data_IF_369932591585
#
_entry.id   IF_369932591585
#
_cell.length_a   1.000
_cell.length_b   1.000
_cell.length_c   1.000
_cell.angle_alpha   90.00
_cell.angle_beta   90.00
_cell.angle_gamma   90.00
#
_symmetry.space_group_name_H-M   'P 1'
#
loop_
_entity.id
_entity.type
_entity.pdbx_description
1 polymer ?
#
# COMPACT_ATOMS: atom_id res chain seq x y z
N UNK A 1 19.89 -26.39 8.59
CA UNK A 1 19.72 -25.15 9.65
C UNK A 1 18.33 -25.10 9.99
N UNK A 2 17.46 -25.65 10.70
CA UNK A 2 16.48 -24.76 10.55
C UNK A 2 16.04 -23.29 11.02
N UNK A 3 15.06 -23.06 9.96
CA UNK A 3 15.11 -21.53 10.19
C UNK A 3 14.47 -21.00 12.04
N UNK A 4 15.13 -20.22 12.41
CA UNK A 4 14.06 -20.19 13.77
C UNK A 4 12.62 -19.28 13.04
N UNK A 5 11.49 -19.60 13.11
CA UNK A 5 10.49 -18.59 12.99
C UNK A 5 10.76 -17.67 13.27
N UNK A 6 10.39 -16.75 11.86
CA UNK A 6 10.50 -15.59 12.03
C UNK A 6 9.63 -14.69 13.13
N UNK A 7 7.95 -15.81 12.82
CA UNK A 7 6.89 -15.34 13.87
C UNK A 7 6.95 -15.39 15.12
N UNK A 8 8.42 -15.58 15.91
CA UNK A 8 8.70 -15.51 17.49
C UNK A 8 8.97 -14.52 17.70
N UNK A 9 9.77 -13.21 16.95
CA UNK A 9 10.48 -11.97 17.34
C UNK A 9 9.67 -11.55 17.22
N UNK A 10 8.31 -11.28 16.00
CA UNK A 10 6.83 -10.58 15.80
C UNK A 10 6.11 -10.83 16.48
N UNK A 11 5.93 -11.95 17.30
CA UNK A 11 5.23 -12.18 18.77
C UNK A 11 5.33 -11.17 19.58
N UNK A 12 6.44 -10.88 20.29
CA UNK A 12 7.55 -11.06 20.58
C UNK A 12 7.15 -9.23 21.24
N UNK A 13 7.29 -8.43 19.85
CA UNK A 13 7.18 -7.27 19.74
C UNK A 13 6.24 -6.69 19.21
N UNK A 14 4.84 -7.06 19.55
CA UNK A 14 3.63 -6.85 18.56
C UNK A 14 2.96 -5.18 18.31
N UNK A 15 3.74 -4.65 19.50
CA UNK A 15 3.45 -3.50 19.85
C UNK A 15 4.89 -2.59 18.97
N UNK A 16 5.69 -3.21 18.54
CA UNK A 16 6.69 -2.29 17.37
C UNK A 16 6.03 -2.87 16.29
N UNK A 17 5.13 -3.66 15.74
CA UNK A 17 4.96 -4.47 14.27
C UNK A 17 4.60 -3.09 13.92
N UNK A 18 4.47 -2.65 12.64
CA UNK A 18 3.84 -2.07 11.31
C UNK A 18 2.67 -2.97 12.08
N UNK A 19 1.21 -2.04 11.83
CA UNK A 19 0.26 -2.40 12.56
C UNK A 19 -0.33 -2.69 11.08
N UNK A 20 -1.89 -3.11 11.40
CA UNK A 20 -2.58 -2.80 9.92
C UNK A 20 -2.97 -1.09 9.57
N UNK A 21 -2.66 -0.59 8.58
CA UNK A 21 -3.18 0.82 8.41
C UNK A 21 -4.66 0.38 7.78
N UNK A 22 -5.97 1.02 8.90
CA UNK A 22 -7.39 1.01 8.36
C UNK A 22 -7.44 0.57 6.75
N UNK A 23 -6.55 1.17 5.95
CA UNK A 23 -6.36 0.68 4.46
C UNK A 23 -5.64 0.36 3.91
N UNK A 24 -4.56 -0.75 4.43
CA UNK A 24 -3.87 -1.13 4.03
C UNK A 24 -3.09 -2.39 4.60
N UNK A 25 -2.83 -3.76 3.77
CA UNK A 25 -2.48 -4.27 4.04
C UNK A 25 -1.37 -4.91 3.46
N UNK A 26 0.00 -4.93 4.27
CA UNK A 26 1.04 -5.33 3.05
C UNK A 26 2.84 -4.67 3.80
N UNK A 27 3.90 -4.65 2.76
CA UNK A 27 5.14 -5.13 3.63
C UNK A 27 6.31 -4.77 2.46
N UNK A 28 8.04 -4.61 3.17
CA UNK A 28 9.23 -4.51 2.59
C UNK A 28 8.95 -4.42 1.43
N UNK A 29 9.50 -5.69 0.61
CA UNK A 29 9.48 -6.41 -0.71
C UNK A 29 8.39 -6.24 -1.74
N UNK A 30 6.83 -5.97 -1.37
CA UNK A 30 5.73 -6.14 -1.74
C UNK A 30 4.77 -5.26 -1.04
N UNK A 31 4.27 -3.91 -1.53
CA UNK A 31 2.79 -3.67 -1.03
C UNK A 31 1.97 -4.56 -1.13
N UNK A 32 1.23 -4.99 0.23
CA UNK A 32 0.70 -6.35 0.06
C UNK A 32 1.27 -7.60 -0.52
N UNK A 33 2.39 -7.87 0.05
CA UNK A 33 2.33 -9.25 0.13
C UNK A 33 2.05 -10.36 0.65
N UNK A 34 0.61 -10.81 0.16
CA UNK A 34 0.16 -12.09 0.26
C UNK A 34 0.98 -13.51 1.28
N UNK A 35 2.16 -13.61 0.37
CA UNK A 35 3.27 -14.26 1.78
C UNK A 35 3.57 -13.60 3.25
N UNK A 36 3.38 -12.73 3.53
CA UNK A 36 3.59 -12.31 5.01
C UNK A 36 2.02 -11.82 5.24
N UNK A 37 0.90 -12.17 4.89
CA UNK A 37 -0.16 -12.07 5.58
C UNK A 37 -0.10 -12.50 7.05
N UNK A 38 -0.20 -11.09 7.59
CA UNK A 38 0.34 -11.41 9.67
C UNK A 38 1.10 -11.82 9.93
N UNK A 39 2.37 -11.63 8.87
CA UNK A 39 3.78 -11.78 9.37
C UNK A 39 4.21 -10.33 9.89
N UNK A 40 3.47 -9.29 10.81
CA UNK A 40 3.56 -8.15 11.06
C UNK A 40 5.28 -7.85 10.48
N UNK A 41 5.61 -7.25 9.90
CA UNK A 41 6.87 -6.18 9.86
C UNK A 41 7.25 -5.44 10.93
N UNK A 42 8.25 -5.89 11.82
CA UNK A 42 8.94 -4.90 12.23
C UNK A 42 9.42 -2.99 12.16
N UNK A 43 8.78 -2.26 12.86
CA UNK A 43 8.53 -0.85 12.18
C UNK A 43 9.89 -0.72 12.47
N UNK A 44 10.27 0.07 10.93
CA UNK A 44 11.59 0.89 11.12
C UNK A 44 12.04 2.15 11.87
N UNK A 45 10.92 2.25 13.20
CA UNK A 45 11.05 2.71 14.17
C UNK A 45 11.31 2.13 15.48
N UNK A 46 11.08 0.87 15.50
CA UNK A 46 11.35 -0.04 16.81
C UNK A 46 12.66 0.02 16.87
N UNK A 47 13.44 0.07 18.34
CA UNK A 47 14.58 -0.24 18.31
C UNK A 47 15.08 -1.64 19.41
N UNK A 48 13.72 -2.05 19.94
CA UNK A 48 13.86 -3.54 20.87
C UNK A 48 13.85 -4.51 19.66
N UNK A 49 12.69 -4.30 18.38
CA UNK A 49 12.80 -5.22 17.81
C UNK A 49 13.76 -5.62 16.45
N UNK A 50 14.26 -4.72 16.35
CA UNK A 50 15.68 -4.33 15.30
C UNK A 50 17.12 -4.95 16.20
N UNK A 51 17.52 -4.12 17.65
CA UNK A 51 18.35 -5.02 18.32
C UNK A 51 17.86 -6.53 18.53
N UNK A 52 17.03 -6.92 18.89
CA UNK A 52 17.08 -8.57 18.50
C UNK A 52 17.08 -9.02 17.21
N UNK A 53 16.75 -8.23 16.21
CA UNK A 53 17.19 -8.97 15.13
C UNK A 53 18.77 -9.12 14.65
N UNK A 54 19.46 -7.75 15.27
CA UNK A 54 20.70 -7.44 14.93
C UNK A 54 21.59 -8.57 15.89
N UNK A 55 20.92 -8.80 17.49
CA UNK A 55 21.76 -9.68 17.60
C UNK A 55 21.71 -11.20 17.66
N UNK A 56 20.93 -11.50 16.66
CA UNK A 56 20.40 -12.66 15.93
C UNK A 56 21.02 -12.79 14.67
N UNK A 57 21.90 -11.57 14.07
CA UNK A 57 23.16 -11.49 13.06
C UNK A 57 24.39 -11.89 14.05
N UNK A 58 24.51 -10.79 14.75
CA UNK A 58 25.76 -10.82 15.57
C UNK A 58 26.19 -12.04 15.99
N UNK A 59 24.93 -12.71 16.75
CA UNK A 59 24.98 -14.36 17.10
C UNK A 59 25.78 -15.22 15.91
N UNK A 60 24.91 -14.98 14.57
CA UNK A 60 25.58 -15.89 13.43
C UNK A 60 26.58 -15.51 12.57
N UNK A 61 27.07 -14.44 12.98
CA UNK A 61 28.68 -13.90 12.96
C UNK A 61 29.35 -14.53 13.53
N UNK A 62 29.04 -14.33 14.95
CA UNK A 62 30.04 -15.20 15.80
C UNK A 62 30.88 -16.35 15.85
N UNK A 63 29.42 -17.07 15.59
CA UNK A 63 29.02 -18.48 15.44
C UNK A 63 29.91 -19.01 13.68
N UNK A 64 29.70 -18.73 12.90
CA UNK A 64 30.31 -18.85 11.70
C UNK A 64 31.76 -17.94 10.91
N UNK A 65 32.12 -16.34 11.97
CA UNK A 65 33.27 -16.35 11.12
C UNK A 65 34.27 -16.74 11.09
N UNK A 66 34.71 -17.93 11.86
CA UNK A 66 35.82 -18.84 11.72
C UNK A 66 36.29 -19.93 10.35
N UNK A 67 34.93 -19.92 9.72
CA UNK A 67 34.57 -21.09 8.57
C UNK A 67 34.89 -20.03 7.27
N UNK A 68 36.04 -20.74 6.83
CA UNK A 68 36.69 -20.28 5.63
C UNK A 68 35.75 -19.95 4.31
N UNK A 69 34.71 -21.02 4.19
CA UNK A 69 33.48 -20.93 3.44
C UNK A 69 32.33 -19.79 3.32
N UNK A 70 32.39 -18.94 4.62
CA UNK A 70 31.86 -17.56 4.59
C UNK A 70 32.82 -16.82 3.97
N UNK A 71 32.18 -16.19 3.07
CA UNK A 71 32.51 -15.04 2.50
C UNK A 71 32.06 -13.69 2.62
N UNK A 72 30.88 -13.68 3.30
CA UNK A 72 29.79 -12.17 3.35
C UNK A 72 28.88 -12.77 4.26
N UNK A 73 27.80 -11.35 4.67
CA UNK A 73 26.93 -11.31 5.80
C UNK A 73 25.72 -10.72 4.71
N UNK A 74 25.11 -11.31 4.73
CA UNK A 74 23.56 -10.21 3.96
C UNK A 74 23.08 -9.51 5.21
N UNK A 75 23.00 -7.93 5.02
CA UNK A 75 22.72 -7.05 5.76
C UNK A 75 21.26 -7.82 6.47
N UNK A 76 21.06 -7.58 7.59
CA UNK A 76 19.34 -8.17 7.97
C UNK A 76 18.16 -7.31 7.56
N UNK A 77 18.38 -6.18 7.56
CA UNK A 77 17.03 -5.05 7.46
C UNK A 77 17.44 -4.87 5.96
N UNK A 78 17.32 -6.29 5.12
CA UNK A 78 16.88 -6.54 3.53
C UNK A 78 18.49 -6.45 2.67
N UNK A 79 17.77 -6.82 1.16
CA UNK A 79 19.34 -6.07 0.30
C UNK A 79 18.95 -4.30 0.33
N UNK A 80 19.74 -4.02 0.49
CA UNK A 80 19.79 -2.21 0.23
C UNK A 80 19.31 -1.93 -1.02
N UNK A 81 18.10 -2.59 -1.51
CA UNK A 81 17.40 -2.51 -3.00
C UNK A 81 16.63 -1.01 -2.86
N UNK A 82 16.88 -0.09 -3.50
CA UNK A 82 16.38 0.85 -3.45
C UNK A 82 15.30 1.25 -4.46
N UNK A 83 14.09 1.68 -4.10
CA UNK A 83 13.17 2.32 -4.94
C UNK A 83 11.42 2.82 -4.52
N UNK A 84 10.63 3.13 -4.90
CA UNK A 84 10.19 4.04 -5.36
C UNK A 84 8.72 3.58 -3.93
N UNK A 85 8.67 1.84 -3.66
CA UNK A 85 7.86 1.23 -2.73
C UNK A 85 8.37 1.06 -1.18
N UNK A 86 9.43 1.72 -0.85
CA UNK A 86 9.59 2.06 0.56
C UNK A 86 8.76 3.06 1.48
N UNK A 87 7.68 3.64 0.62
CA UNK A 87 7.06 5.01 0.70
C UNK A 87 5.34 3.98 1.69
N UNK A 88 5.60 2.78 1.33
CA UNK A 88 3.80 1.78 2.14
C UNK A 88 4.33 1.46 3.32
N UNK A 89 5.66 1.58 4.35
CA UNK A 89 6.70 0.44 4.83
C UNK A 89 5.95 0.76 6.27
N UNK A 90 5.45 2.05 6.75
CA UNK A 90 5.56 2.63 8.15
C UNK A 90 4.68 3.38 8.37
N UNK A 91 3.98 3.03 9.53
CA UNK A 91 2.58 3.43 10.21
C UNK A 91 2.29 2.94 11.46
N UNK A 92 1.33 3.52 12.15
CA UNK A 92 0.82 3.58 13.74
C UNK A 92 1.83 4.26 14.63
N UNK A 93 1.85 3.48 16.29
CA UNK A 93 2.57 4.03 16.59
C UNK A 93 3.80 4.62 17.10
N UNK A 94 4.85 3.64 16.35
CA UNK A 94 5.99 3.24 16.76
C UNK A 94 6.80 4.55 15.40
N UNK A 95 5.96 4.12 14.83
CA UNK A 95 6.10 5.32 12.98
C UNK A 95 6.13 6.62 13.69
N UNK A 96 4.75 6.94 14.13
CA UNK A 96 4.54 8.21 14.36
C UNK A 96 5.75 9.09 15.35
N UNK A 97 5.76 7.67 16.67
CA UNK A 97 7.04 8.42 17.56
C UNK A 97 8.24 9.23 17.11
N UNK A 98 8.74 8.54 15.78
CA UNK A 98 9.96 8.03 15.75
C UNK A 98 10.35 9.22 14.36
N UNK A 99 9.11 9.60 13.65
CA UNK A 99 9.03 10.51 13.08
C UNK A 99 8.90 11.76 13.44
N UNK A 100 8.16 11.63 14.50
CA UNK A 100 8.06 13.06 15.82
C UNK A 100 9.59 13.49 15.98
N UNK A 101 9.98 12.42 16.63
CA UNK A 101 11.52 12.40 17.12
C UNK A 101 12.40 13.11 16.47
N UNK A 102 12.23 12.51 14.84
CA UNK A 102 13.69 13.25 13.94
C UNK A 102 12.79 14.42 13.73
N UNK A 103 11.79 15.13 13.77
CA UNK A 103 11.34 15.78 13.45
C UNK A 103 11.42 16.86 14.68
N UNK A 104 11.39 16.94 15.67
CA UNK A 104 11.95 18.14 17.47
C UNK A 104 13.69 17.66 17.22
N UNK A 105 14.67 16.73 16.76
CA UNK A 105 15.77 16.98 16.29
C UNK A 105 16.21 18.17 15.06
N UNK A 106 15.57 17.77 14.43
CA UNK A 106 15.45 18.43 13.07
C UNK A 106 14.53 20.61 12.99
N UNK A 107 13.47 20.40 13.64
CA UNK A 107 13.32 21.82 13.71
C UNK A 107 13.07 22.12 15.23
N UNK A 108 12.84 21.50 16.32
CA UNK A 108 13.09 21.74 17.52
C UNK A 108 11.51 22.47 18.01
N UNK A 109 10.95 22.76 16.82
CA UNK A 109 9.50 22.97 17.23
C UNK A 109 8.31 22.71 16.64
N UNK A 110 6.91 22.21 17.21
CA UNK A 110 5.50 22.12 15.81
C UNK A 110 5.45 23.52 15.28
N UNK A 111 5.39 24.76 15.69
CA UNK A 111 5.30 25.93 15.67
C UNK A 111 6.34 26.07 13.72
N UNK A 112 7.64 25.53 13.80
CA UNK A 112 8.30 25.19 12.93
C UNK A 112 8.29 24.42 11.94
N UNK A 113 7.78 23.32 12.32
CA UNK A 113 6.99 22.38 11.42
C UNK A 113 5.37 22.69 10.55
N UNK A 114 4.65 23.49 11.02
CA UNK A 114 3.86 23.84 10.53
C UNK A 114 3.82 24.97 9.79
N UNK A 115 5.12 25.84 9.54
CA UNK A 115 5.53 26.63 8.96
C UNK A 115 5.60 25.95 7.53
N UNK A 116 6.87 25.26 7.70
CA UNK A 116 7.47 24.40 6.73
C UNK A 116 6.41 23.54 6.22
N UNK A 117 5.39 23.45 6.36
CA UNK A 117 4.17 22.58 6.22
C UNK A 117 3.09 22.95 5.52
N UNK A 118 3.13 23.92 6.02
CA UNK A 118 1.68 24.87 5.96
C UNK A 118 0.70 24.33 6.73
N UNK A 119 0.48 23.76 7.65
CA UNK A 119 0.25 22.70 8.47
C UNK A 119 -0.65 24.00 9.47
N UNK A 120 -1.17 23.34 11.01
CA UNK A 120 -1.78 23.79 11.64
C UNK A 120 -1.93 22.83 13.55
N UNK A 121 -0.95 22.03 13.36
CA UNK A 121 -1.00 21.19 14.43
C UNK A 121 -0.90 21.70 15.05
N UNK A 122 -1.40 21.27 16.40
CA UNK A 122 -1.58 21.90 17.87
C UNK A 122 -0.48 21.89 18.86
N UNK A 123 -0.27 20.42 18.79
CA UNK A 123 0.90 19.71 19.14
C UNK A 123 1.79 18.74 18.32
N UNK A 124 2.99 17.97 19.03
CA UNK A 124 3.39 17.15 18.89
C UNK A 124 2.77 16.20 18.11
N UNK A 125 1.41 15.56 19.02
CA UNK A 125 0.52 14.18 18.99
C UNK A 125 -0.30 14.30 17.71
N UNK A 126 -0.68 15.32 17.33
CA UNK A 126 -0.84 15.83 15.86
C UNK A 126 0.13 15.43 14.87
N UNK A 127 1.16 14.96 14.88
CA UNK A 127 2.20 14.96 13.90
C UNK A 127 2.46 13.89 13.25
N UNK A 128 1.82 13.13 12.44
CA UNK A 128 1.59 12.00 12.09
C UNK A 128 2.89 11.36 11.12
N UNK A 129 3.63 10.63 10.46
CA UNK A 129 4.07 9.78 9.86
C UNK A 129 3.17 10.11 8.30
N UNK A 130 3.43 10.48 7.52
CA UNK A 130 2.55 10.63 6.12
C UNK A 130 2.59 9.23 5.85
N UNK A 131 0.92 9.27 5.30
CA UNK A 131 0.68 8.04 4.11
C UNK A 131 1.02 8.45 2.51
N UNK A 132 1.36 7.43 1.80
CA UNK A 132 1.60 7.88 0.38
C UNK A 132 0.28 8.55 -0.34
N UNK A 133 -0.85 8.29 0.18
CA UNK A 133 -2.06 8.56 -0.58
C UNK A 133 -2.15 10.28 -0.53
N UNK A 134 -1.47 10.64 1.21
CA UNK A 134 -1.60 12.05 0.94
C UNK A 134 -0.78 13.18 0.36
N UNK A 135 0.21 12.29 -0.14
CA UNK A 135 0.86 13.07 -1.54
C UNK A 135 0.30 13.18 -2.74
N UNK A 136 -0.44 12.37 -2.89
CA UNK A 136 -1.51 11.75 -4.09
C UNK A 136 -2.82 11.81 -4.30
N UNK A 137 -3.48 13.28 -4.12
CA UNK A 137 -4.60 14.12 -3.44
C UNK A 137 -5.63 13.61 -2.82
N UNK A 138 -5.01 12.62 -2.03
CA UNK A 138 -5.74 12.43 -0.31
C UNK A 138 -5.91 13.42 0.78
N UNK A 139 -7.13 14.02 0.86
CA UNK A 139 -7.14 15.06 1.62
C UNK A 139 -8.11 14.88 2.49
N UNK A 140 -8.59 16.11 3.36
CA UNK A 140 -9.87 15.95 3.94
C UNK A 140 -11.41 16.40 2.98
N UNK A 141 -11.14 16.90 2.16
CA UNK A 141 -12.29 16.51 0.77
C UNK A 141 -12.15 15.39 0.11
N UNK A 142 -11.26 14.78 0.19
CA UNK A 142 -11.48 12.94 -0.54
C UNK A 142 -12.49 12.31 -0.11
N UNK A 143 -13.10 11.59 -1.37
CA UNK A 143 -14.39 10.43 -1.01
C UNK A 143 -13.73 9.47 -0.86
N UNK A 144 -13.52 8.80 0.09
CA UNK A 144 -13.01 7.28 0.47
C UNK A 144 -14.27 6.26 0.11
N UNK A 145 -13.98 5.32 -0.60
CA UNK A 145 -14.85 3.97 -1.28
C UNK A 145 -13.99 2.77 -0.33
N UNK A 146 -13.53 3.22 0.69
CA UNK A 146 -13.67 2.14 1.73
C UNK A 146 -14.29 1.57 2.10
N UNK A 147 -14.86 0.42 2.17
CA UNK A 147 -15.81 -0.45 2.57
C UNK A 147 -16.59 -1.50 1.75
N UNK A 148 -17.63 -2.02 2.09
CA UNK A 148 -17.95 -3.35 0.88
C UNK A 148 -17.81 -3.47 -0.45
N UNK A 149 -17.24 -4.26 -1.10
CA UNK A 149 -16.99 -4.55 -2.21
C UNK A 149 -17.71 -5.99 -2.37
N UNK A 150 -18.24 -6.42 -3.32
CA UNK A 150 -18.39 -7.48 -4.14
C UNK A 150 -17.50 -8.07 -4.83
N UNK A 151 -17.18 -9.12 -5.15
CA UNK A 151 -16.28 -9.77 -5.59
C UNK A 151 -16.13 -11.33 -6.91
N UNK A 152 -15.52 -10.97 -7.39
CA UNK A 152 -15.72 -12.62 -8.69
C UNK A 152 -14.58 -12.27 -9.39
N UNK A 153 -13.87 -13.60 -9.27
CA UNK A 153 -12.48 -14.23 -9.95
C UNK A 153 -13.39 -14.15 -11.69
N UNK A 154 -12.68 -14.15 -12.50
CA UNK A 154 -12.51 -14.51 -14.21
C UNK A 154 -12.31 -16.02 -14.14
N UNK A 155 -12.89 -16.27 -14.85
CA UNK A 155 -12.58 -17.99 -15.17
C UNK A 155 -11.24 -18.25 -15.60
N UNK A 156 -11.02 -19.24 -15.31
CA UNK A 156 -9.32 -19.75 -15.99
C UNK A 156 -9.79 -19.96 -17.57
N UNK A 157 -8.62 -20.18 -18.35
CA UNK A 157 -8.49 -20.26 -19.93
C UNK A 157 -8.91 -21.99 -19.64
N UNK A 158 -9.38 -22.61 -21.16
CA UNK A 158 -9.63 -23.73 -21.43
C UNK A 158 -7.83 -24.84 -21.20
N UNK A 159 -8.17 -26.18 -20.15
CA UNK A 159 -6.62 -26.33 -19.75
C UNK A 159 -5.25 -25.52 -19.03
N UNK A 160 -5.59 -24.13 -18.25
CA UNK A 160 -5.22 -23.13 -17.39
C UNK A 160 -5.83 -24.12 -16.06
N UNK A 161 -4.90 -24.23 -14.98
CA UNK A 161 -5.10 -24.81 -13.60
C UNK A 161 -4.80 -23.98 -12.65
N UNK A 162 -5.68 -22.94 -12.03
CA UNK A 162 -5.07 -22.03 -10.65
C UNK A 162 -4.46 -22.82 -9.51
N UNK A 163 -3.32 -22.95 -9.40
CA UNK A 163 -2.49 -23.50 -8.82
C UNK A 163 -1.74 -22.65 -7.13
N UNK A 164 -2.57 -22.51 -6.45
CA UNK A 164 -1.94 -21.20 -5.36
C UNK A 164 -1.08 -21.47 -4.88
N UNK A 165 -0.32 -22.66 -4.63
CA UNK A 165 0.97 -22.88 -4.50
C UNK A 165 2.05 -22.29 -5.36
N UNK A 166 1.79 -21.84 -6.65
CA UNK A 166 2.63 -21.45 -7.43
C UNK A 166 2.05 -20.14 -7.61
N UNK A 167 2.04 -19.26 -6.75
CA UNK A 167 1.31 -17.89 -6.46
C UNK A 167 2.75 -16.90 -6.65
N UNK A 168 3.75 -17.15 -6.17
CA UNK A 168 5.17 -16.87 -6.32
C UNK A 168 5.18 -16.22 -7.93
N UNK A 169 4.82 -17.68 -8.77
CA UNK A 169 4.84 -17.32 -10.54
C UNK A 169 3.90 -16.62 -11.12
N UNK A 170 2.76 -16.74 -10.56
CA UNK A 170 1.54 -16.63 -11.16
C UNK A 170 1.46 -14.60 -10.91
N UNK A 171 2.02 -13.88 -9.70
CA UNK A 171 1.97 -12.92 -9.34
C UNK A 171 2.69 -11.59 -10.59
N UNK A 172 3.61 -12.54 -11.33
CA UNK A 172 4.66 -11.88 -11.88
C UNK A 172 4.46 -11.81 -13.49
N UNK A 173 3.43 -12.93 -14.08
CA UNK A 173 3.14 -13.51 -15.47
C UNK A 173 1.44 -12.91 -15.13
N UNK A 174 1.27 -12.85 -16.73
CA UNK A 174 -0.38 -12.55 -16.94
C UNK A 174 -1.08 -14.34 -16.76
N UNK A 175 -2.46 -14.09 -15.50
CA UNK A 175 -2.85 -14.96 -15.75
C UNK A 175 -3.68 -15.65 -16.55
N UNK A 176 -3.90 -16.56 -17.23
CA UNK A 176 -4.35 -16.55 -18.59
C UNK A 176 -6.20 -17.25 -18.57
N UNK A 177 -7.11 -16.27 -18.24
CA UNK A 177 -8.14 -16.09 -18.00
C UNK A 177 -9.30 -15.55 -19.06
N UNK A 178 -10.75 -16.43 -19.01
CA UNK A 178 -11.70 -15.50 -20.31
C UNK A 178 -12.08 -14.31 -19.50
N UNK A 179 -12.10 -13.42 -20.18
CA UNK A 179 -12.15 -12.37 -19.44
C UNK A 179 -13.44 -12.29 -18.88
N UNK A 180 -13.64 -11.46 -17.92
CA UNK A 180 -15.21 -10.95 -17.59
C UNK A 180 -15.89 -10.93 -18.67
N UNK A 181 -17.34 -10.94 -18.66
CA UNK A 181 -18.34 -10.62 -19.44
C UNK A 181 -18.72 -9.43 -19.47
N UNK A 182 -18.77 -8.63 -20.53
CA UNK A 182 -18.91 -7.39 -20.37
C UNK A 182 -20.82 -6.75 -19.04
N UNK A 183 -21.43 -7.94 -19.16
CA UNK A 183 -22.21 -7.84 -18.59
C UNK A 183 -21.91 -7.26 -17.07
N UNK A 184 -21.07 -7.77 -16.42
CA UNK A 184 -20.40 -7.44 -14.97
C UNK A 184 -19.94 -6.02 -14.77
N UNK A 185 -19.70 -5.66 -15.87
CA UNK A 185 -19.80 -4.20 -15.73
C UNK A 185 -20.86 -3.18 -16.34
N UNK A 186 -21.84 -3.39 -16.12
CA UNK A 186 -23.02 -2.74 -16.63
C UNK A 186 -23.43 -2.35 -14.85
N UNK A 187 -24.02 -1.25 -15.28
CA UNK A 187 -24.67 -0.82 -13.78
C UNK A 187 -25.86 -1.10 -13.26
N UNK A 188 -26.57 -1.89 -13.44
CA UNK A 188 -27.61 -2.56 -12.72
C UNK A 188 -27.77 -4.16 -13.24
N UNK A 189 -25.85 -4.61 -12.87
CA UNK A 189 -26.29 -6.06 -13.25
C UNK A 189 -26.24 -6.23 -11.02
N UNK A 190 -26.52 -7.90 -11.31
CA UNK A 190 -27.27 -8.46 -10.05
C UNK A 190 -25.74 -9.09 -9.75
N UNK A 191 -25.23 -8.78 -8.65
CA UNK A 191 -23.96 -9.57 -7.93
C UNK A 191 -24.32 -9.65 -6.62
N UNK A 192 -25.27 -10.24 -6.09
CA UNK A 192 -25.78 -10.70 -4.95
C UNK A 192 -24.99 -12.06 -4.78
N UNK A 193 -24.98 -12.45 -5.71
CA UNK A 193 -23.96 -14.02 -5.46
C UNK A 193 -22.78 -13.68 -5.72
N UNK A 194 -22.26 -12.70 -5.58
CA UNK A 194 -20.67 -12.59 -5.65
C UNK A 194 -20.07 -12.36 -4.14
N UNK A 195 -19.27 -13.29 -4.18
CA UNK A 195 -18.28 -12.96 -2.39
C UNK A 195 -18.43 -11.50 -1.98
N UNK A 196 -18.44 -10.96 -0.70
CA UNK A 196 -18.29 -10.03 -0.26
C UNK A 196 -16.79 -9.87 0.72
N UNK A 197 -16.00 -8.63 0.45
CA UNK A 197 -14.97 -8.21 1.32
C UNK A 197 -15.00 -6.71 1.54
N UNK A 198 -14.71 -6.46 2.77
CA UNK A 198 -13.99 -4.78 2.86
C UNK A 198 -12.87 -4.75 2.28
N UNK A 199 -12.62 -3.48 1.60
CA UNK A 199 -11.86 -3.02 0.78
C UNK A 199 -11.54 -1.81 0.52
N UNK A 200 -10.00 -1.34 1.23
CA UNK A 200 -8.98 -1.81 1.13
C UNK A 200 -9.33 -2.43 3.10
N UNK A 201 -8.57 -2.66 3.66
CA UNK A 201 -8.92 -2.79 5.54
C UNK A 201 -9.29 -4.29 6.19
N UNK A 202 -9.31 -5.35 5.16
CA UNK A 202 -9.94 -6.73 5.79
C UNK A 202 -8.89 -7.58 5.04
N UNK A 203 -8.31 -8.17 6.10
CA UNK A 203 -7.27 -8.93 5.82
C UNK A 203 -7.25 -10.30 5.03
N UNK A 204 -8.65 -10.32 4.78
CA UNK A 204 -9.16 -11.53 3.63
C UNK A 204 -9.09 -11.67 2.02
N UNK A 205 -8.59 -9.82 1.80
CA UNK A 205 -7.91 -9.45 0.33
C UNK A 205 -6.72 -9.87 0.27
N UNK A 206 -5.87 -10.50 1.20
CA UNK A 206 -4.36 -10.79 1.35
C UNK A 206 -4.60 -12.51 0.64
N UNK A 207 -5.42 -13.10 1.47
CA UNK A 207 -5.95 -14.56 0.99
C UNK A 207 -6.57 -14.64 -0.23
N UNK A 208 -7.02 -13.82 -0.75
CA UNK A 208 -8.22 -13.73 -2.01
C UNK A 208 -6.72 -14.72 -3.24
N UNK A 209 -7.55 -15.72 -3.93
CA UNK A 209 -6.79 -16.42 -5.69
C UNK A 209 -6.10 -14.88 -6.01
N UNK A 210 -4.99 -15.32 -5.92
CA UNK A 210 -3.99 -14.03 -7.17
C UNK A 210 -4.09 -14.69 -8.63
N UNK A 211 -5.26 -14.10 -9.11
CA UNK A 211 -5.64 -13.71 -10.39
C UNK A 211 -6.82 -13.16 -11.11
N UNK A 212 -7.07 -13.08 -12.26
CA UNK A 212 -8.05 -11.48 -12.36
C UNK A 212 -9.50 -11.61 -11.81
N UNK A 213 -9.89 -10.64 -11.31
CA UNK A 213 -11.23 -10.44 -11.03
C UNK A 213 -11.95 -8.79 -10.61
N UNK A 214 -13.03 -8.57 -10.99
CA UNK A 214 -13.99 -7.76 -10.85
C UNK A 214 -14.50 -7.24 -9.63
N UNK A 215 -14.04 -6.50 -9.45
CA UNK A 215 -14.52 -5.88 -7.56
C UNK A 215 -15.46 -4.86 -7.96
N UNK A 216 -16.94 -4.56 -7.27
CA UNK A 216 -18.23 -4.03 -7.85
C UNK A 216 -18.33 -3.69 -6.37
N UNK A 217 -18.75 -2.38 -6.12
CA UNK A 217 -19.45 -1.31 -5.35
C UNK A 217 -20.58 -0.21 -5.56
N UNK A 218 -21.42 -0.11 -5.52
CA UNK A 218 -22.34 0.98 -5.03
C UNK A 218 -21.82 2.15 -3.89
N UNK A 219 -22.14 3.36 -3.85
CA UNK A 219 -21.37 4.18 -3.44
C UNK A 219 -22.65 5.75 -3.38
N UNK A 220 -22.81 6.15 -2.51
CA UNK A 220 -23.69 7.25 -2.45
C UNK A 220 -22.29 8.45 -2.17
N UNK A 221 -22.89 9.28 -3.49
CA UNK A 221 -22.12 10.83 -3.91
C UNK A 221 -23.08 12.07 -2.96
N UNK A 222 -22.91 12.81 -2.18
CA UNK A 222 -23.63 14.03 -1.30
C UNK A 222 -23.21 14.99 -2.86
N UNK A 223 -24.48 15.27 -2.92
CA UNK A 223 -24.65 16.65 -3.26
C UNK A 223 -23.73 17.65 -3.63
N UNK A 224 -23.43 18.33 -2.10
CA UNK A 224 -22.42 19.06 -1.66
C UNK A 224 -20.69 19.01 -2.02
N UNK A 225 -20.29 17.45 -1.95
CA UNK A 225 -19.12 17.04 -2.29
C UNK A 225 -18.04 17.56 -3.09
N UNK A 226 -18.75 17.87 -4.21
CA UNK A 226 -18.14 18.33 -5.10
C UNK A 226 -18.88 19.78 -5.66
N UNK A 227 -17.63 20.44 -6.44
CA UNK A 227 -18.62 22.00 -7.10
C UNK A 227 -19.18 21.07 -8.47
N UNK A 228 -19.88 22.00 -8.75
CA UNK A 228 -20.29 21.97 -10.25
C UNK A 228 -19.01 22.44 -11.31
N UNK A 229 -18.75 20.80 -11.96
CA UNK A 229 -17.63 21.57 -13.48
C UNK A 229 -16.43 21.11 -12.48
N UNK A 230 -16.08 20.61 -11.62
CA UNK A 230 -15.26 20.55 -10.65
C UNK A 230 -14.60 18.95 -11.21
N UNK A 231 -13.55 18.95 -12.12
CA UNK A 231 -12.68 17.95 -12.18
C UNK A 231 -12.46 16.32 -11.49
N UNK A 232 -13.08 15.57 -11.22
CA UNK A 232 -12.71 14.90 -10.24
C UNK A 232 -12.04 13.15 -11.15
N UNK A 233 -10.93 12.84 -10.29
CA UNK A 233 -10.10 11.83 -10.04
C UNK A 233 -10.38 10.60 -9.31
N UNK A 234 -10.62 9.22 -10.13
CA UNK A 234 -10.48 8.44 -9.32
C UNK A 234 -9.47 7.53 -9.00
N UNK A 235 -8.71 7.45 -8.01
CA UNK A 235 -7.32 6.94 -7.13
C UNK A 235 -7.60 5.17 -6.87
N UNK A 236 -6.62 4.72 -7.51
CA UNK A 236 -7.20 3.23 -7.48
C UNK A 236 -5.84 2.53 -7.14
N UNK A 237 -5.36 2.37 -5.87
CA UNK A 237 -4.31 1.42 -5.20
C UNK A 237 -4.55 -0.30 -5.47
N UNK A 238 -4.21 -0.48 -6.51
CA UNK A 238 -4.90 -1.73 -6.78
C UNK A 238 -3.52 -2.64 -6.44
N UNK A 239 -2.20 -2.12 -6.54
CA UNK A 239 -1.10 -3.27 -6.37
C UNK A 239 -0.97 -4.31 -6.78
N UNK A 240 -1.30 -4.30 -7.70
CA UNK A 240 -1.25 -5.47 -8.62
C UNK A 240 -0.01 -5.72 -9.48
N UNK A 241 0.67 -7.23 -10.07
CA UNK A 241 2.19 -6.78 -10.82
C UNK A 241 2.25 -8.25 -11.41
N UNK A 242 0.91 -8.06 -12.20
CA UNK A 242 0.69 -9.02 -13.87
C UNK A 242 1.16 -8.01 -14.98
N UNK A 243 2.11 -8.09 -15.15
CA UNK A 243 2.84 -6.70 -15.97
C UNK A 243 2.52 -7.20 -17.81
N UNK A 244 2.17 -6.20 -18.26
CA UNK A 244 1.42 -6.30 -19.54
C UNK A 244 0.01 -6.52 -19.17
N UNK A 245 -1.05 -7.02 -18.50
CA UNK A 245 -2.33 -7.37 -17.63
C UNK A 245 -2.82 -6.14 -17.55
N UNK A 246 -4.41 -6.01 -18.07
CA UNK A 246 -5.06 -4.44 -17.53
C UNK A 246 -5.91 -4.07 -16.04
N UNK A 247 -5.28 -3.13 -15.60
CA UNK A 247 -6.40 -2.40 -14.61
C UNK A 247 -7.64 -1.81 -15.20
N UNK A 248 -8.62 -1.97 -15.62
CA UNK A 248 -9.89 -1.41 -16.11
C UNK A 248 -10.86 -0.83 -15.03
N UNK A 249 -11.35 0.42 -14.87
CA UNK A 249 -12.11 1.27 -14.36
C UNK A 249 -13.70 1.44 -15.04
N UNK A 250 -14.98 1.33 -14.59
CA UNK A 250 -16.10 1.27 -14.79
C UNK A 250 -16.74 1.92 -13.67
N UNK A 251 -17.57 3.34 -14.33
CA UNK A 251 -18.18 4.48 -13.45
C UNK A 251 -19.63 4.08 -13.97
N UNK A 252 -20.82 4.04 -13.38
CA UNK A 252 -22.44 3.75 -14.00
C UNK A 252 -22.14 3.00 -15.35
N UNK A 253 -21.73 2.07 -15.34
CA UNK A 253 -21.59 1.13 -16.58
C UNK A 253 -20.83 1.74 -17.55
N UNK A 254 -20.25 2.69 -17.69
CA UNK A 254 -19.48 3.78 -18.49
C UNK A 254 -17.44 3.17 -18.33
N UNK A 255 -17.07 2.88 -19.35
CA UNK A 255 -15.68 2.65 -18.92
C UNK A 255 -14.80 3.52 -18.87
N UNK A 256 -14.21 4.31 -17.87
CA UNK A 256 -13.51 5.63 -17.47
C UNK A 256 -11.89 5.58 -17.90
N UNK A 257 -11.46 4.15 -18.06
CA UNK A 257 -10.16 4.19 -18.11
C UNK A 257 -9.82 2.67 -18.23
N UNK A 258 -8.37 2.28 -19.30
CA UNK A 258 -7.93 1.08 -18.67
C UNK A 258 -6.26 1.48 -18.23
N UNK A 259 -5.56 0.84 -17.97
CA UNK A 259 -3.94 1.10 -17.87
C UNK A 259 -3.56 -0.07 -17.61
N UNK A 260 -2.39 -0.14 -18.45
CA UNK A 260 -1.15 -2.01 -18.33
C UNK A 260 -0.38 -1.89 -17.36
N UNK A 261 -0.17 -2.64 -16.48
CA UNK A 261 0.46 -2.91 -15.65
C UNK A 261 2.17 -2.64 -15.87
N UNK A 262 2.66 -1.74 -15.89
CA UNK A 262 4.25 -1.31 -16.80
C UNK A 262 5.60 -2.20 -16.39
N UNK A 263 5.28 -2.84 -14.97
CA UNK A 263 6.62 -3.45 -14.09
C UNK A 263 5.93 -4.45 -13.38
N UNK A 264 6.75 -5.30 -12.99
CA UNK A 264 6.30 -6.69 -11.53
C UNK A 264 6.64 -5.77 -10.27
N UNK A 265 6.03 -4.48 -10.50
CA UNK A 265 5.86 -3.53 -9.02
C UNK A 265 4.42 -3.41 -8.48
N UNK A 266 4.16 -3.37 -7.32
CA UNK A 266 3.32 -2.79 -7.18
C UNK A 266 3.10 -1.55 -7.32
N UNK A 267 1.44 -1.34 -8.48
CA UNK A 267 1.33 0.25 -8.56
C UNK A 267 0.15 0.51 -8.30
N UNK A 268 0.00 1.69 -8.52
CA UNK A 268 -1.64 2.50 -8.45
C UNK A 268 -1.92 2.93 -9.71
N UNK A 269 -2.95 3.30 -10.11
CA UNK A 269 -3.17 4.00 -11.42
C UNK A 269 -4.62 5.21 -10.87
N UNK A 270 -4.78 6.12 -12.43
CA UNK A 270 -6.09 6.92 -11.85
C UNK A 270 -6.53 6.99 -12.71
N UNK A 271 -8.03 7.62 -12.71
CA UNK A 271 -8.83 7.59 -13.91
C UNK A 271 -9.36 8.97 -13.96
N UNK A 272 -9.68 9.94 -15.02
CA UNK A 272 -10.89 11.24 -14.76
C UNK A 272 -11.99 10.87 -14.54
N UNK A 273 -12.77 10.70 -13.91
CA UNK A 273 -14.21 10.09 -13.73
C UNK A 273 -15.20 11.30 -13.91
N UNK A 274 -15.30 12.39 -14.37
CA UNK A 274 -15.64 13.72 -14.08
C UNK A 274 -17.37 13.91 -14.61
N UNK A 275 -17.06 13.26 -15.68
CA UNK A 275 -18.76 12.89 -17.01
C UNK A 275 -19.48 11.91 -16.47
N UNK A 276 -18.37 10.75 -15.62
CA UNK A 276 -19.39 9.34 -15.32
C UNK A 276 -20.39 9.51 -14.20
N UNK A 277 -19.79 10.17 -13.01
CA UNK A 277 -20.19 10.73 -12.23
C UNK A 277 -21.48 11.40 -11.92
N UNK A 278 -22.64 11.04 -11.04
CA UNK A 278 -23.98 11.22 -10.77
C UNK A 278 -24.11 12.06 -9.37
N UNK A 279 -24.70 13.24 -8.89
CA UNK A 279 -25.27 13.04 -7.40
C UNK A 279 -25.64 12.06 -7.21
N UNK A 280 -25.83 11.76 -5.67
CA UNK A 280 -26.50 10.51 -5.14
C UNK A 280 -25.95 9.07 -5.53
N UNK A 281 -26.79 7.71 -6.17
CA UNK A 281 -26.55 6.40 -6.11
C UNK A 281 -25.63 6.60 -7.34
N UNK A 282 -24.09 6.15 -7.34
CA UNK A 282 -23.22 5.39 -7.81
C UNK A 282 -22.83 4.27 -8.80
N UNK A 283 -22.55 3.74 -9.38
CA UNK A 283 -21.86 2.19 -9.48
C UNK A 283 -20.70 2.11 -9.92
N UNK A 284 -19.14 1.77 -9.18
CA UNK A 284 -17.70 1.28 -9.39
C UNK A 284 -17.63 -0.17 -9.28
N UNK A 285 -17.49 -0.23 -11.36
CA UNK A 285 -16.77 -1.84 -10.94
C UNK A 285 -15.46 -1.55 -11.60
N UNK A 286 -14.26 -2.84 -11.09
CA UNK A 286 -12.76 -2.64 -11.36
C UNK A 286 -12.39 -3.67 -11.76
N UNK A 287 -11.78 -3.83 -12.91
CA UNK A 287 -11.63 -5.32 -13.20
C UNK A 287 -9.71 -5.05 -13.05
N UNK A 288 -8.99 -6.40 -11.80
CA UNK A 288 -7.80 -6.21 -11.12
C UNK A 288 -7.21 -7.72 -12.09
N UNK A 289 -5.86 -7.62 -11.97
CA UNK A 289 -5.50 -8.52 -12.43
C UNK A 289 -4.81 -9.58 -11.91
N UNK A 290 -4.48 -9.72 -10.57
CA UNK A 290 -4.17 -10.24 -9.76
C UNK A 290 -5.23 -10.55 -8.85
N UNK A 291 -6.27 -9.87 -9.15
CA UNK A 291 -7.56 -9.88 -8.44
C UNK A 291 -7.88 -9.53 -6.85
N UNK A 292 -6.67 -8.23 -6.29
CA UNK A 292 -6.37 -7.85 -5.20
C UNK A 292 -6.21 -5.74 -5.43
N UNK A 293 -6.89 -5.81 -4.40
CA UNK A 293 -7.59 -4.13 -3.96
C UNK A 293 -6.72 -3.86 -2.40
N UNK A 294 -5.32 -3.43 -2.21
CA UNK A 294 -4.64 -3.85 -0.77
C UNK A 294 -4.74 -2.43 -0.16
N UNK A 295 -5.11 -1.28 -0.80
CA UNK A 295 -4.70 -0.18 -0.55
C UNK A 295 -5.64 0.90 -0.24
N UNK A 296 -5.73 2.55 -0.87
CA UNK A 296 -7.09 3.39 -0.60
C UNK A 296 -7.90 2.89 -1.96
N UNK A 297 -8.42 3.17 -2.26
CA UNK A 297 -9.96 3.69 -3.23
C UNK A 297 -10.27 4.72 -3.54
N UNK A 298 -10.24 5.86 -3.82
CA UNK A 298 -11.32 7.01 -3.64
C UNK A 298 -11.27 8.17 -5.03
N UNK A 299 -12.19 9.00 -4.67
CA UNK A 299 -11.89 9.76 -5.47
C UNK A 299 -11.94 11.04 -5.07
N UNK A 300 -10.99 12.30 -5.71
CA UNK A 300 -10.55 13.28 -5.56
C UNK A 300 -10.61 14.38 -6.19
N UNK A 301 -10.47 15.85 -5.35
CA UNK A 301 -10.54 17.16 -6.74
C UNK A 301 -9.37 17.66 -6.68
N UNK A 302 -8.17 16.78 -6.29
CA UNK A 302 -6.95 17.14 -6.54
C UNK A 302 -6.50 16.46 -7.46
N UNK A 303 -6.00 16.56 -9.21
CA UNK A 303 -4.96 16.19 -9.77
C UNK A 303 -3.69 15.24 -9.37
N UNK A 304 -3.96 14.31 -10.21
CA UNK A 304 -2.36 13.26 -9.89
C UNK A 304 -1.22 14.16 -10.30
N UNK A 305 -0.93 14.30 -9.12
CA UNK A 305 1.21 15.34 -9.26
C UNK A 305 2.08 14.10 -8.53
N UNK A 306 3.15 14.60 -9.36
CA UNK A 306 4.07 13.90 -8.80
C UNK A 306 5.22 14.49 -8.19
N UNK A 307 5.67 14.42 -6.80
CA UNK A 307 7.16 15.00 -6.67
C UNK A 307 7.74 15.35 -7.96
N UNK A 308 8.47 16.28 -7.42
CA UNK A 308 8.62 18.07 -7.06
C UNK A 308 7.68 18.59 -7.25
N UNK A 309 6.35 18.23 -7.75
CA UNK A 309 5.49 19.08 -8.59
C UNK A 309 4.25 19.63 -7.22
N UNK A 310 4.40 18.49 -6.40
CA UNK A 310 3.04 19.22 -5.13
C UNK A 310 2.71 20.29 -4.61
N UNK A 311 3.38 21.50 -4.39
CA UNK A 311 3.66 22.93 -4.13
C UNK A 311 4.99 22.58 -2.88
N UNK A 312 5.22 23.36 -2.71
CA UNK A 312 6.42 24.16 -1.58
C UNK A 312 6.22 23.07 -0.45
N UNK A 313 5.02 23.54 0.23
CA UNK A 313 4.51 22.68 1.16
C UNK A 313 4.08 21.20 1.57
N UNK A 314 3.81 20.64 0.24
CA UNK A 314 3.90 19.11 0.55
C UNK A 314 5.34 18.72 -0.22
N UNK A 315 5.59 19.23 -0.76
CA UNK A 315 7.12 19.03 -1.29
C UNK A 315 7.97 18.57 0.15
N UNK A 316 8.06 19.48 0.87
CA UNK A 316 8.43 20.06 2.13
C UNK A 316 8.64 18.92 3.11
N UNK A 317 7.06 18.40 3.55
CA UNK A 317 6.76 17.16 3.79
C UNK A 317 6.71 15.77 3.51
N UNK A 318 7.20 15.55 2.12
CA UNK A 318 7.67 14.69 1.63
C UNK A 318 9.37 14.65 1.66
N UNK A 319 10.15 15.45 1.21
CA UNK A 319 11.53 15.66 1.84
C UNK A 319 12.02 15.15 3.31
N UNK A 320 10.82 16.02 4.03
CA UNK A 320 11.01 15.37 5.33
C UNK A 320 10.57 13.78 5.58
N UNK A 321 9.96 13.31 5.37
CA UNK A 321 9.60 11.69 5.23
C UNK A 321 10.65 11.15 4.37
N UNK A 322 10.77 11.31 3.67
CA UNK A 322 11.91 10.59 2.90
C UNK A 322 13.51 10.59 3.66
N UNK A 323 13.57 12.06 4.23
CA UNK A 323 14.61 11.84 5.02
C UNK A 323 14.73 11.17 6.69
N UNK A 324 13.60 11.42 7.27
CA UNK A 324 13.30 10.57 8.32
C UNK A 324 13.70 8.98 7.88
N UNK A 325 12.69 8.08 6.68
CA UNK A 325 13.20 7.31 6.26
C UNK A 325 15.03 6.83 6.04
N UNK A 326 15.67 7.80 5.45
CA UNK A 326 17.02 7.44 5.05
C UNK A 326 17.58 7.87 7.00
N UNK A 327 17.02 8.70 7.62
CA UNK A 327 17.50 8.15 9.01
C UNK A 327 17.53 7.65 10.37
N UNK A 328 16.19 6.70 10.01
CA UNK A 328 15.61 5.47 10.78
C UNK A 328 17.05 4.34 10.17
N UNK A 329 17.11 4.31 8.61
CA UNK A 329 18.16 3.46 8.53
C UNK A 329 19.92 3.71 8.79
N UNK A 330 20.17 4.73 8.89
CA UNK A 330 21.43 5.39 9.23
C UNK A 330 21.47 4.84 10.98
N UNK A 331 20.72 4.88 11.77
CA UNK A 331 20.00 4.35 13.05
C UNK A 331 20.45 3.18 13.36
N UNK A 332 19.57 1.83 12.05
CA UNK A 332 19.46 1.13 12.06
C UNK A 332 21.03 0.31 12.09
N UNK A 333 22.33 1.01 10.84
CA UNK A 333 23.09 0.37 10.65
C UNK A 333 24.31 0.80 11.68
N UNK A 334 24.05 2.28 12.63
CA UNK A 334 25.21 1.94 13.95
C UNK A 334 24.81 0.95 14.73
N UNK A 335 23.48 0.79 14.84
CA UNK A 335 23.07 0.18 16.10
C UNK A 335 23.79 -1.02 15.72
N UNK A 336 23.72 -1.79 14.50
CA UNK A 336 24.12 -2.87 14.34
C UNK A 336 25.85 -3.15 14.23
N UNK A 337 26.51 -2.27 14.11
CA UNK A 337 28.28 -1.76 14.01
C UNK A 337 28.31 -1.92 15.36
N UNK A 338 27.91 -1.42 16.96
CA UNK A 338 27.75 -1.64 17.58
C UNK A 338 28.05 -2.95 18.51
#
# INVERSE_FOLDING_TARGET
VSAIPTTWLLNRYREDTALKMPQYSGSFYRVADSRLGGNGILSWGTAEGEDAELGTVQSSVRRFAADENVVGWLEPHSELGHGKQQLFLEYGPASDRSFRDFLRKKYGSVAKVNSRWGTKHADWNAVHAPELAEFLGWDEEAFDLTGRWRVRHEEMAPGETYNPDQWRVAERRKVKSVPAPAEWFAEGFDDAGWGELDAPGDDRAMFLPKRPAVFRQEFDLPKEWRKPKERVWLYVWDLNMAEGDLTVAYVNGQKVGERPIPFWTPQWCVFEVTDSLREGSNALALRLPNGYLGYRTYLSTTPPKNFPYLGPEMNARWVDFADWQGDMRRAGITRGAE
#
